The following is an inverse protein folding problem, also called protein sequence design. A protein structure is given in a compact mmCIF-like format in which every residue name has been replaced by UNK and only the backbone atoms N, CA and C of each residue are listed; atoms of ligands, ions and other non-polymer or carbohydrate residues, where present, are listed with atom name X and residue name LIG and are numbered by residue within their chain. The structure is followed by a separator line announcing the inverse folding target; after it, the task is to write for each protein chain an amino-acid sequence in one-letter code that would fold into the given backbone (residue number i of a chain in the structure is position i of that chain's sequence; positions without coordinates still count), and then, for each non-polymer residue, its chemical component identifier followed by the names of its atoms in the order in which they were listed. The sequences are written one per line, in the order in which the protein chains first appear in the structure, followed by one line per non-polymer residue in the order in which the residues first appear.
data_IF_687031998871
#
_entry.id   IF_687031998871
#
_cell.length_a   1.000
_cell.length_b   1.000
_cell.length_c   1.000
_cell.angle_alpha   90.00
_cell.angle_beta   90.00
_cell.angle_gamma   90.00
#
_symmetry.space_group_name_H-M   'P 1'
#
loop_
_entity.id
_entity.type
_entity.pdbx_description
1 polymer ?
#
# COMPACT_ATOMS: atom_id res chain seq x y z
N UNK A 1 5.09 1.46 -4.72
CA UNK A 1 5.93 1.84 -3.91
C UNK A 1 6.70 1.32 -2.62
N UNK A 2 8.20 1.14 -2.73
CA UNK A 2 8.50 0.31 -1.86
C UNK A 2 9.69 1.18 -0.68
N UNK A 3 9.10 1.93 -0.13
CA UNK A 3 9.95 3.06 0.58
C UNK A 3 10.30 3.02 1.86
N UNK A 4 8.72 3.17 2.79
CA UNK A 4 9.29 3.35 3.67
C UNK A 4 8.08 2.75 4.67
N UNK A 5 7.93 1.26 4.50
CA UNK A 5 7.19 0.12 5.16
C UNK A 5 7.93 -0.98 5.20
N UNK A 6 8.69 -1.17 6.34
CA UNK A 6 9.48 -2.40 6.64
C UNK A 6 8.81 -2.59 7.33
N UNK A 7 9.01 -4.79 7.54
CA UNK A 7 8.26 -5.44 8.06
C UNK A 7 9.45 -6.55 8.47
N UNK A 8 9.00 -7.48 9.78
CA UNK A 8 9.58 -8.70 9.43
C UNK A 8 9.50 -9.26 8.79
N UNK A 9 10.65 -10.61 8.43
CA UNK A 9 10.89 -11.62 8.12
C UNK A 9 9.30 -12.72 7.61
N UNK A 10 8.83 -12.98 8.49
CA UNK A 10 7.84 -13.63 8.93
C UNK A 10 6.71 -13.08 8.43
N UNK A 11 6.71 -11.95 8.15
CA UNK A 11 5.64 -11.09 7.77
C UNK A 11 5.48 -11.17 6.02
N UNK A 12 6.88 -10.93 5.34
CA UNK A 12 7.33 -11.09 4.28
C UNK A 12 7.09 -12.40 3.46
N UNK A 13 7.58 -13.42 4.25
CA UNK A 13 7.26 -14.98 3.94
C UNK A 13 5.83 -15.60 3.93
N UNK A 14 5.06 -15.29 5.12
CA UNK A 14 3.51 -15.05 5.02
C UNK A 14 2.92 -14.38 3.61
N UNK A 15 3.48 -13.13 3.24
CA UNK A 15 2.74 -12.69 1.89
C UNK A 15 3.34 -13.63 0.64
N UNK A 16 4.69 -13.90 0.65
CA UNK A 16 5.07 -14.57 -0.42
C UNK A 16 4.61 -15.97 -0.50
N UNK A 17 4.49 -16.81 0.59
CA UNK A 17 3.95 -18.35 0.30
C UNK A 17 2.22 -17.87 0.28
N UNK A 18 1.52 -16.84 -0.16
CA UNK A 18 0.16 -17.20 -0.80
C UNK A 18 0.00 -16.60 -2.30
N UNK A 19 -0.41 -17.66 -3.32
CA UNK A 19 -0.20 -18.11 -4.67
C UNK A 19 -0.76 -16.86 -4.78
N UNK A 20 -1.34 -15.89 -5.21
CA UNK A 20 -1.67 -14.83 -5.39
C UNK A 20 -0.16 -13.72 -5.91
N UNK A 21 0.23 -13.74 -4.57
CA UNK A 21 1.50 -13.01 -4.76
C UNK A 21 2.98 -13.68 -5.43
N UNK A 22 3.14 -14.99 -5.87
CA UNK A 22 4.35 -15.77 -6.15
C UNK A 22 5.16 -15.06 -6.94
N UNK A 23 4.45 -14.66 -8.29
CA UNK A 23 5.42 -13.93 -8.93
C UNK A 23 5.10 -12.14 -9.34
N UNK A 24 5.39 -11.75 -7.97
CA UNK A 24 4.78 -10.35 -7.91
C UNK A 24 5.50 -9.35 -7.13
N UNK A 25 6.41 -8.26 -7.77
CA UNK A 25 6.88 -7.63 -7.24
C UNK A 25 6.19 -7.09 -5.73
N UNK A 26 6.19 -8.04 -4.63
CA UNK A 26 5.20 -7.04 -3.54
C UNK A 26 6.36 -6.62 -2.66
N UNK A 27 7.88 -6.32 -2.79
CA UNK A 27 8.84 -5.89 -1.58
C UNK A 27 10.16 -5.97 -2.20
N UNK A 28 10.46 -5.11 -1.56
CA UNK A 28 12.43 -4.82 -1.96
C UNK A 28 12.75 -4.93 -0.44
N UNK A 29 13.91 -5.74 -0.51
CA UNK A 29 13.96 -6.26 1.00
C UNK A 29 13.27 -6.90 2.14
N UNK A 30 13.37 -6.02 2.66
CA UNK A 30 12.13 -5.49 4.24
C UNK A 30 10.98 -4.90 3.66
N UNK A 31 11.44 -3.85 2.82
CA UNK A 31 9.83 -3.20 2.36
C UNK A 31 8.93 -3.50 1.62
N UNK A 32 7.87 -3.53 2.34
CA UNK A 32 6.39 -4.16 1.19
C UNK A 32 5.96 -3.28 0.69
N UNK A 33 5.25 -3.14 -0.81
CA UNK A 33 4.21 -2.37 -1.15
C UNK A 33 3.24 -3.11 -1.33
N UNK A 34 1.94 -2.43 -0.20
CA UNK A 34 0.82 -2.58 0.22
C UNK A 34 0.06 -2.16 -1.46
N UNK A 35 0.73 -1.11 -1.85
CA UNK A 35 -0.17 -0.68 -3.00
C UNK A 35 0.23 -1.91 -4.19
N UNK A 36 1.42 -2.11 -4.12
CA UNK A 36 1.15 -3.26 -5.56
C UNK A 36 0.47 -4.69 -4.84
N UNK A 37 0.68 -5.24 -3.79
CA UNK A 37 -0.58 -6.16 -3.35
C UNK A 37 -1.66 -5.89 -3.45
N UNK A 38 -2.27 -4.78 -3.66
CA UNK A 38 -4.00 -4.70 -3.81
C UNK A 38 -3.95 -4.78 -5.51
N UNK A 39 -3.31 -3.60 -6.03
CA UNK A 39 -3.37 -3.53 -7.47
C UNK A 39 -3.17 -5.33 -8.26
N UNK A 40 -2.74 -6.22 -7.53
CA UNK A 40 -2.67 -7.45 -8.18
C UNK A 40 -3.83 -8.21 -7.71
N UNK A 41 -4.16 -8.12 -6.44
CA UNK A 41 -5.36 -8.24 -5.95
C UNK A 41 -6.52 -7.68 -7.06
N UNK A 42 -6.31 -6.75 -6.80
CA UNK A 42 -7.66 -6.62 -8.24
C UNK A 42 -7.52 -6.77 -9.40
N UNK A 43 -6.82 -7.34 -9.74
CA UNK A 43 -6.24 -7.52 -11.30
C UNK A 43 -6.65 -9.08 -11.20
N UNK A 44 -6.64 -9.97 -9.80
CA UNK A 44 -6.86 -11.59 -10.09
C UNK A 44 -8.12 -11.37 -9.75
N UNK A 45 -9.19 -10.50 -9.79
CA UNK A 45 -10.50 -10.57 -9.58
C UNK A 45 -10.99 -9.95 -10.97
N UNK A 46 -10.54 -9.65 -11.84
CA UNK A 46 -10.77 -9.20 -13.14
C UNK A 46 -10.79 -7.31 -13.52
N UNK A 47 -10.33 -6.77 -12.63
CA UNK A 47 -10.21 -5.51 -12.57
C UNK A 47 -9.09 -5.13 -13.77
N UNK A 48 -9.81 -4.54 -14.95
CA UNK A 48 -7.87 -3.80 -15.89
C UNK A 48 -7.37 -2.69 -14.80
N UNK A 49 -6.44 -2.72 -15.85
CA UNK A 49 -5.28 -1.69 -15.26
C UNK A 49 -5.66 -0.21 -15.55
N UNK A 50 -6.74 -0.35 -16.34
CA UNK A 50 -7.17 0.82 -17.08
C UNK A 50 -8.50 1.85 -16.17
N UNK A 51 -8.83 0.79 -15.18
CA UNK A 51 -9.71 1.45 -14.17
C UNK A 51 -8.94 1.61 -12.59
N UNK A 52 -8.20 0.87 -12.95
CA UNK A 52 -7.11 1.50 -11.59
C UNK A 52 -6.62 2.92 -11.23
N UNK A 53 -6.97 3.65 -10.39
CA UNK A 53 -6.33 4.98 -10.53
C UNK A 53 -5.56 4.87 -9.25
N UNK A 54 -4.36 4.92 -8.91
CA UNK A 54 -3.40 4.57 -7.88
C UNK A 54 -2.94 6.33 -8.12
N UNK A 55 -2.25 6.99 -6.98
CA UNK A 55 -1.89 7.85 -6.56
C UNK A 55 -0.35 7.44 -5.70
N UNK A 56 0.64 8.00 -6.29
CA UNK A 56 1.73 7.64 -6.27
C UNK A 56 2.20 8.55 -4.83
N UNK A 57 1.53 8.72 -3.95
CA UNK A 57 1.74 9.36 -2.43
C UNK A 57 2.22 8.34 -1.33
N UNK A 58 3.26 8.67 -1.01
CA UNK A 58 3.41 7.89 0.36
C UNK A 58 3.30 8.95 1.62
N UNK A 59 2.24 8.55 2.94
CA UNK A 59 2.30 9.19 3.78
C UNK A 59 3.24 9.81 5.05
N UNK A 60 4.39 8.77 4.78
CA UNK A 60 5.80 8.91 5.29
C UNK A 60 6.48 9.78 4.97
N UNK A 61 6.76 9.34 3.49
CA UNK A 61 7.88 10.37 2.73
C UNK A 61 7.32 11.57 1.99
N UNK A 62 6.19 11.52 1.69
CA UNK A 62 5.18 12.91 1.21
C UNK A 62 5.68 14.33 2.15
N UNK A 63 6.44 15.19 1.90
CA UNK A 63 6.61 16.75 2.71
C UNK A 63 5.68 18.04 1.85
N UNK A 64 5.13 17.39 0.25
CA UNK A 64 4.32 18.37 0.13
C UNK A 64 2.96 18.44 0.64
N UNK A 65 2.45 17.74 1.01
CA UNK A 65 1.23 17.59 1.78
C UNK A 65 1.14 17.67 3.52
N UNK A 66 0.07 17.38 3.87
CA UNK A 66 0.30 17.75 5.41
C UNK A 66 -0.26 16.28 5.43
N UNK A 67 0.41 14.97 5.59
CA UNK A 67 -0.55 13.81 6.28
C UNK A 67 -0.16 13.12 7.51
N UNK A 68 -1.01 12.42 7.74
CA UNK A 68 -0.59 11.71 8.81
C UNK A 68 0.01 10.56 8.72
N UNK A 69 1.28 10.19 9.46
CA UNK A 69 1.51 8.67 9.40
C UNK A 69 1.93 8.34 9.98
N UNK A 70 1.27 6.91 11.18
CA UNK A 70 1.82 6.43 12.35
C UNK A 70 3.20 6.11 12.30
N UNK A 71 3.66 5.43 10.66
CA UNK A 71 4.98 4.82 11.16
C UNK A 71 6.07 6.17 11.22
N UNK A 72 5.36 7.49 10.93
CA UNK A 72 6.82 9.05 11.02
C UNK A 72 6.74 9.11 12.70
N UNK A 73 4.82 9.42 12.81
CA UNK A 73 4.81 10.06 14.05
C UNK A 73 4.30 9.91 15.67
N UNK A 74 4.31 8.30 15.16
CA UNK A 74 3.94 7.31 16.38
C UNK A 74 2.57 7.82 17.11
N UNK A 75 2.51 7.88 18.06
CA UNK A 75 1.46 8.26 18.95
C UNK A 75 1.03 9.36 18.84
N UNK A 76 1.54 10.45 18.51
CA UNK A 76 1.09 11.86 17.87
C UNK A 76 0.26 12.10 16.37
N UNK A 77 0.58 11.13 16.01
CA UNK A 77 -0.29 10.93 14.00
C UNK A 77 -1.59 10.63 14.58
N UNK A 78 -2.32 11.64 13.69
CA UNK A 78 -3.95 12.05 13.64
C UNK A 78 -4.06 10.67 12.79
N UNK A 79 -5.47 11.19 11.89
CA UNK A 79 -5.61 9.75 10.61
C UNK A 79 -6.59 10.58 9.49
N UNK A 80 -6.46 10.33 8.85
CA UNK A 80 -6.82 10.92 7.40
C UNK A 80 -8.10 9.84 7.46
N UNK A 81 -9.48 10.74 6.55
CA UNK A 81 -10.25 10.09 6.27
C UNK A 81 -10.59 10.12 4.71
N UNK A 82 -11.16 8.85 4.24
CA UNK A 82 -10.99 8.63 2.81
C UNK A 82 -12.89 8.39 2.63
N UNK A 83 -13.72 9.12 1.92
CA UNK A 83 -15.01 8.71 1.79
C UNK A 83 -15.67 8.81 0.64
N UNK A 84 -16.60 8.23 0.02
CA UNK A 84 -16.69 8.09 -1.27
C UNK A 84 -18.44 8.38 -1.20
N UNK A 85 -18.78 9.22 -1.78
CA UNK A 85 -20.37 9.52 -2.06
C UNK A 85 -21.01 9.42 -3.20
N UNK A 86 -22.48 8.96 -3.00
CA UNK A 86 -23.21 9.50 -4.52
C UNK A 86 -23.96 10.61 -4.60
N UNK A 87 -24.21 11.66 -5.49
CA UNK A 87 -24.81 12.84 -5.33
C UNK A 87 -26.14 12.16 -6.16
N UNK A 88 -27.05 12.53 -5.49
CA UNK A 88 -28.35 12.17 -6.34
C UNK A 88 -28.70 13.24 -7.15
#
# INVERSE_FOLDING_TARGET
MECCYEVGDDLIEEFKNQEIYKNVSISTGKNISLKNCIINQLKSLGIEENQITSIDICTYCNNKFNLHSYRKQRENSGRMFSFIYMNK
#
